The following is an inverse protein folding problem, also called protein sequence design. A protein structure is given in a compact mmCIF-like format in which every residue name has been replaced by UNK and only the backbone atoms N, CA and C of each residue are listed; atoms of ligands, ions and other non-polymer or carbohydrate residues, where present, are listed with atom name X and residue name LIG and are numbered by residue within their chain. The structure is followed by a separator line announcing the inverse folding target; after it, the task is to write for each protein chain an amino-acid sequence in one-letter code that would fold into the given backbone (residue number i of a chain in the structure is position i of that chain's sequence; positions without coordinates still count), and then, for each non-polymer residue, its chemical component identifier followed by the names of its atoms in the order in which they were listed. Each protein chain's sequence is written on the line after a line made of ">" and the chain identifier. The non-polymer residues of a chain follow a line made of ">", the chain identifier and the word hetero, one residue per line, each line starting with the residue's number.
data_IF_705053619248
#
_entry.id   IF_705053619248
#
_cell.length_a   1.000
_cell.length_b   1.000
_cell.length_c   1.000
_cell.angle_alpha   90.00
_cell.angle_beta   90.00
_cell.angle_gamma   90.00
#
_symmetry.space_group_name_H-M   'P 1'
#
loop_
_entity.id
_entity.type
_entity.pdbx_description
1 polymer ?
#
# COMPACT_ATOMS: atom_id res chain seq x y z
N UNK A 1 27.18 4.67 -12.30
CA UNK A 1 25.89 3.97 -12.28
C UNK A 1 24.68 4.24 -11.64
N UNK A 2 23.65 4.76 -12.24
CA UNK A 2 22.69 5.20 -11.19
C UNK A 2 21.08 3.82 -11.61
N UNK A 3 20.71 3.80 -10.75
CA UNK A 3 19.56 2.93 -10.54
C UNK A 3 18.31 3.60 -10.29
N UNK A 4 17.14 3.62 -11.23
CA UNK A 4 15.73 3.96 -10.75
C UNK A 4 15.05 2.69 -10.58
N UNK A 5 14.34 2.62 -9.29
CA UNK A 5 13.68 1.75 -8.77
C UNK A 5 12.05 2.01 -8.47
N UNK A 6 11.32 2.20 -9.49
CA UNK A 6 10.14 2.44 -9.29
C UNK A 6 8.97 1.61 -8.87
N UNK A 7 8.45 1.44 -7.73
CA UNK A 7 7.04 0.90 -6.80
C UNK A 7 6.12 1.09 -7.74
N UNK A 8 5.49 0.41 -9.01
CA UNK A 8 4.80 0.88 -9.33
C UNK A 8 2.85 0.25 -9.06
N UNK A 9 3.28 -0.15 -7.44
CA UNK A 9 1.67 -0.07 -6.61
C UNK A 9 1.52 1.75 -6.02
N UNK A 10 2.84 2.39 -5.69
CA UNK A 10 2.32 3.19 -4.81
C UNK A 10 2.64 4.97 -5.97
N UNK A 11 3.91 4.06 -6.92
CA UNK A 11 4.03 5.21 -8.32
C UNK A 11 3.29 5.12 -9.41
N UNK A 12 2.06 4.88 -9.54
CA UNK A 12 1.25 4.37 -10.83
C UNK A 12 1.01 5.29 -11.96
N UNK A 13 1.30 6.67 -12.07
CA UNK A 13 1.04 7.77 -12.91
C UNK A 13 2.14 8.11 -13.98
N UNK A 14 1.79 7.74 -15.12
CA UNK A 14 2.21 7.98 -16.36
C UNK A 14 3.49 9.23 -16.05
N UNK A 15 2.45 10.32 -15.54
CA UNK A 15 3.16 11.97 -15.89
C UNK A 15 4.63 11.71 -14.55
N UNK A 16 4.14 11.51 -13.86
CA UNK A 16 4.88 11.39 -12.54
C UNK A 16 6.52 10.73 -12.58
N UNK A 17 5.98 9.47 -13.75
CA UNK A 17 7.58 8.82 -13.85
C UNK A 17 8.09 9.67 -15.15
N UNK A 18 7.26 10.75 -16.30
CA UNK A 18 8.14 11.06 -16.85
C UNK A 18 8.72 12.61 -16.52
N UNK A 19 8.16 12.49 -15.53
CA UNK A 19 8.59 14.27 -14.37
C UNK A 19 9.76 13.51 -13.76
N UNK A 20 9.74 12.72 -13.15
CA UNK A 20 10.86 11.97 -12.58
C UNK A 20 12.52 11.73 -12.67
N UNK A 21 11.89 10.97 -14.44
CA UNK A 21 13.21 10.88 -15.32
C UNK A 21 13.47 12.31 -15.48
N UNK A 22 12.89 13.10 -16.08
CA UNK A 22 13.37 14.42 -16.84
C UNK A 22 13.88 14.98 -15.66
N UNK A 23 13.81 15.00 -14.60
CA UNK A 23 14.11 15.83 -13.29
C UNK A 23 15.57 15.30 -12.72
N UNK A 24 15.75 13.87 -12.73
CA UNK A 24 16.72 13.47 -12.29
C UNK A 24 17.86 12.84 -13.50
N UNK A 25 17.33 12.90 -15.10
CA UNK A 25 18.28 13.07 -16.08
C UNK A 25 18.85 14.31 -16.32
N UNK A 26 18.53 15.24 -15.37
CA UNK A 26 19.43 16.63 -15.31
C UNK A 26 20.18 17.32 -14.40
N UNK A 27 19.84 16.67 -12.90
CA UNK A 27 20.17 16.84 -11.84
C UNK A 27 21.41 15.79 -11.33
N UNK A 28 21.17 14.53 -11.90
CA UNK A 28 21.97 13.32 -11.64
C UNK A 28 22.43 13.11 -12.72
N UNK A 29 22.21 13.18 -14.01
CA UNK A 29 22.53 12.37 -15.38
C UNK A 29 21.82 11.04 -15.39
N UNK A 30 22.67 10.58 -16.56
CA UNK A 30 22.04 9.51 -17.21
C UNK A 30 21.36 8.39 -16.18
N UNK A 31 20.56 7.77 -16.11
CA UNK A 31 19.94 6.43 -15.73
C UNK A 31 19.86 5.21 -16.16
N UNK A 32 21.13 4.12 -15.63
CA UNK A 32 21.41 3.08 -16.11
C UNK A 32 20.75 1.93 -16.17
N UNK A 33 20.46 1.80 -15.09
CA UNK A 33 19.06 0.64 -14.60
C UNK A 33 18.11 1.11 -14.29
N UNK A 34 16.76 1.32 -14.77
CA UNK A 34 15.38 1.50 -14.70
C UNK A 34 14.58 0.09 -14.72
N UNK A 35 14.11 0.20 -14.04
CA UNK A 35 12.84 -1.22 -12.92
C UNK A 35 11.84 -0.58 -12.62
N UNK A 36 10.67 -1.39 -12.77
CA UNK A 36 9.49 -1.17 -12.39
C UNK A 36 8.99 -2.29 -11.63
N UNK A 37 8.61 -2.42 -10.31
CA UNK A 37 8.04 -3.53 -9.63
C UNK A 37 6.35 -3.45 -9.29
N UNK A 38 5.71 -4.32 -9.59
CA UNK A 38 4.16 -3.96 -9.06
C UNK A 38 3.53 -5.07 -9.84
N UNK A 39 2.22 -5.00 -9.37
CA UNK A 39 1.19 -5.50 -10.13
C UNK A 39 0.78 -6.09 -11.63
N UNK A 40 0.24 -6.69 -12.13
CA UNK A 40 0.29 -6.57 -13.80
C UNK A 40 -0.88 -5.72 -14.40
N UNK A 41 -1.70 -5.75 -13.22
CA UNK A 41 -2.65 -4.04 -14.00
C UNK A 41 -1.70 -2.94 -13.59
N UNK A 42 -1.38 -2.78 -12.65
CA UNK A 42 -0.38 -1.30 -12.69
C UNK A 42 0.59 -0.95 -13.88
N UNK A 43 1.26 -1.93 -13.67
CA UNK A 43 2.39 -2.65 -14.84
C UNK A 43 2.09 -1.95 -16.18
N UNK A 44 0.84 -2.50 -16.53
CA UNK A 44 -0.05 -1.93 -17.82
C UNK A 44 -0.44 -1.03 -17.89
N UNK A 45 -1.17 -0.32 -17.13
CA UNK A 45 -0.82 1.60 -17.05
C UNK A 45 0.07 2.23 -17.45
N UNK A 46 1.20 1.69 -17.34
CA UNK A 46 2.23 2.26 -17.06
C UNK A 46 2.96 1.89 -18.56
N UNK A 47 2.31 0.72 -19.33
CA UNK A 47 3.21 0.57 -20.54
C UNK A 47 3.67 1.36 -21.27
N UNK A 48 3.55 2.31 -22.06
CA UNK A 48 4.03 3.14 -22.99
C UNK A 48 4.88 4.00 -22.19
N UNK A 49 4.68 4.66 -21.20
CA UNK A 49 5.59 5.37 -19.97
C UNK A 49 6.99 4.75 -19.71
N UNK A 50 6.64 3.54 -19.67
CA UNK A 50 8.14 2.07 -19.12
C UNK A 50 8.24 1.76 -20.52
N UNK A 51 8.28 1.83 -22.10
CA UNK A 51 8.40 1.59 -23.10
C UNK A 51 9.16 2.90 -23.67
N UNK A 52 8.46 4.00 -23.46
CA UNK A 52 9.34 5.29 -23.86
C UNK A 52 10.59 5.47 -23.23
N UNK A 53 10.73 4.77 -22.07
CA UNK A 53 12.00 5.66 -20.65
C UNK A 53 12.71 4.17 -20.98
N UNK A 54 12.38 2.98 -21.81
CA UNK A 54 13.07 1.79 -21.51
C UNK A 54 13.48 1.35 -20.33
N UNK A 55 12.24 1.74 -19.39
CA UNK A 55 12.26 1.00 -18.33
C UNK A 55 11.75 -0.52 -18.27
N UNK A 56 12.32 -1.38 -17.36
CA UNK A 56 12.19 -2.95 -17.41
C UNK A 56 11.37 -3.39 -16.40
N UNK A 57 10.06 -3.70 -16.75
CA UNK A 57 9.08 -4.03 -15.82
C UNK A 57 9.16 -5.53 -15.11
N UNK A 58 8.88 -6.14 -14.07
CA UNK A 58 8.71 -6.94 -12.74
C UNK A 58 7.63 -7.26 -11.94
N UNK A 59 6.88 -7.71 -13.42
CA UNK A 59 5.47 -8.60 -12.46
C UNK A 59 5.56 -9.04 -11.21
N UNK A 60 5.26 -8.83 -10.54
CA UNK A 60 5.09 -9.38 -9.04
C UNK A 60 3.71 -10.77 -9.58
N UNK A 61 3.62 -11.42 -8.41
CA UNK A 61 2.23 -12.46 -8.48
C UNK A 61 1.35 -11.97 -7.39
N UNK A 62 0.45 -12.06 -7.52
CA UNK A 62 -0.87 -11.50 -6.70
C UNK A 62 -0.27 -12.31 -5.27
N UNK A 63 0.36 -11.56 -4.93
CA UNK A 63 0.56 -12.29 -3.18
C UNK A 63 -0.25 -11.22 -2.28
N UNK A 64 -0.59 -11.82 -0.84
CA UNK A 64 -0.78 -10.72 0.34
C UNK A 64 0.27 -9.85 0.13
N UNK A 65 -0.13 -8.61 1.06
CA UNK A 65 0.80 -7.25 1.04
C UNK A 65 2.20 -7.05 1.00
N UNK A 66 2.99 -6.29 0.29
CA UNK A 66 4.38 -6.05 0.33
C UNK A 66 4.83 -6.78 -0.58
N UNK A 67 4.45 -7.23 -1.31
CA UNK A 67 5.53 -8.46 -2.62
C UNK A 67 6.05 -7.39 -3.35
N UNK A 68 5.43 -6.23 -3.47
CA UNK A 68 6.47 -5.41 -4.11
C UNK A 68 7.27 -4.39 -3.64
N UNK A 69 7.46 -3.84 -2.39
CA UNK A 69 7.93 -3.60 -1.57
C UNK A 69 9.62 -4.52 -1.48
N UNK A 70 9.32 -6.13 -1.10
CA UNK A 70 10.00 -7.02 -1.03
C UNK A 70 11.24 -7.01 -2.13
N UNK A 71 10.38 -7.35 -3.24
CA UNK A 71 10.67 -7.28 -4.69
C UNK A 71 11.98 -6.48 -5.18
N UNK A 72 11.35 -5.08 -4.79
CA UNK A 72 12.33 -3.97 -5.25
C UNK A 72 13.41 -4.23 -4.25
N UNK A 73 12.98 -4.29 -2.43
CA UNK A 73 14.28 -3.89 -1.78
C UNK A 73 15.13 -5.21 -1.76
N UNK A 74 15.05 -6.61 -2.24
CA UNK A 74 16.30 -7.58 -3.03
C UNK A 74 16.90 -7.36 -3.87
N UNK A 75 16.32 -6.66 -4.82
CA UNK A 75 16.90 -5.68 -6.29
C UNK A 75 17.47 -4.94 -5.75
N UNK A 76 17.29 -3.72 -4.91
CA UNK A 76 18.06 -2.68 -4.88
C UNK A 76 19.30 -3.38 -3.57
N UNK A 77 19.42 -4.56 -3.14
CA UNK A 77 20.56 -5.11 -1.93
C UNK A 77 20.98 -5.83 -3.14
N UNK A 78 20.65 -6.24 -4.39
CA UNK A 78 21.88 -6.94 -5.20
C UNK A 78 22.62 -6.11 -6.00
N UNK A 79 22.20 -5.17 -6.29
CA UNK A 79 22.54 -4.08 -6.93
C UNK A 79 23.65 -3.67 -6.13
N UNK A 80 23.31 -3.36 -4.85
CA UNK A 80 24.31 -2.57 -4.06
C UNK A 80 25.50 -3.70 -3.78
N UNK A 81 25.61 -4.89 -4.37
CA UNK A 81 26.44 -5.72 -4.00
C UNK A 81 26.93 -5.97 -5.52
N UNK A 82 27.11 -5.38 -6.23
CA UNK A 82 27.33 -5.41 -7.73
C UNK A 82 29.17 -4.81 -7.72
N UNK A 83 30.55 -5.24 -8.53
CA UNK A 83 31.06 -4.59 -8.83
C UNK A 83 31.23 -4.09 -10.85
N UNK A 84 30.88 -3.23 -11.02
CA UNK A 84 31.01 -1.75 -10.07
C UNK A 84 29.44 -1.13 -9.72
N UNK A 85 29.53 -0.88 -8.19
CA UNK A 85 28.31 -0.66 -7.50
C UNK A 85 27.58 0.75 -8.02
N UNK A 86 26.39 0.56 -7.71
CA UNK A 86 25.58 1.98 -7.89
C UNK A 86 26.53 3.25 -6.70
N UNK A 87 26.29 3.93 -7.92
CA UNK A 87 26.36 5.69 -6.47
C UNK A 87 25.54 6.04 -6.37
N UNK A 88 24.23 5.51 -6.78
CA UNK A 88 23.12 6.66 -6.38
C UNK A 88 21.96 5.76 -6.79
N UNK A 89 20.99 4.98 -5.58
CA UNK A 89 19.82 4.32 -5.90
C UNK A 89 18.81 5.56 -6.00
N UNK A 90 17.78 5.54 -6.74
CA UNK A 90 16.77 6.08 -6.71
C UNK A 90 15.26 5.21 -6.48
N UNK A 91 14.84 5.42 -5.31
CA UNK A 91 13.50 4.42 -5.25
C UNK A 91 12.33 5.72 -4.92
N UNK A 92 11.38 5.19 -6.43
CA UNK A 92 10.10 5.70 -7.02
C UNK A 92 8.94 5.45 -6.23
N UNK A 93 9.23 5.57 -4.59
CA UNK A 93 8.20 5.44 -3.39
C UNK A 93 8.22 6.23 -1.92
N UNK A 94 7.28 6.99 -1.59
CA UNK A 94 7.07 7.53 -0.27
C UNK A 94 7.34 6.70 0.94
N UNK A 95 6.80 5.18 0.48
CA UNK A 95 6.43 4.92 1.61
C UNK A 95 7.39 4.19 2.88
N UNK A 96 7.25 4.36 3.62
CA UNK A 96 7.95 4.13 5.73
C UNK A 96 8.33 2.97 5.45
N UNK A 97 7.68 1.80 5.20
CA UNK A 97 8.37 0.44 4.92
C UNK A 97 9.40 -0.03 3.59
N UNK A 98 10.46 1.44 3.41
CA UNK A 98 11.40 1.16 2.88
C UNK A 98 12.43 2.37 3.71
N UNK A 99 12.20 2.63 4.72
CA UNK A 99 13.41 3.48 5.27
C UNK A 99 14.66 2.48 6.02
N UNK A 100 14.31 0.63 6.54
CA UNK A 100 15.50 0.27 6.63
C UNK A 100 15.90 -0.44 5.43
N UNK A 101 15.45 -0.21 4.36
CA UNK A 101 16.54 -0.40 2.77
C UNK A 101 16.92 0.94 2.97
N UNK A 102 17.07 1.87 2.92
CA UNK A 102 17.31 3.42 2.63
C UNK A 102 18.31 3.31 3.30
N UNK A 103 18.28 3.16 5.26
CA UNK A 103 19.86 3.17 5.51
C UNK A 103 20.27 2.23 5.72
N UNK A 104 20.45 0.86 4.76
CA UNK A 104 21.18 0.25 4.51
C UNK A 104 22.12 0.41 3.12
N UNK A 105 21.52 0.90 2.32
CA UNK A 105 21.83 1.53 1.29
C UNK A 105 23.04 2.53 1.67
N UNK A 106 23.03 3.37 2.27
CA UNK A 106 23.58 4.50 2.83
C UNK A 106 25.12 3.86 3.71
N UNK A 107 24.64 2.50 4.60
CA UNK A 107 25.45 2.08 5.05
C UNK A 107 26.82 1.72 4.13
N UNK A 108 26.59 1.90 3.05
CA UNK A 108 27.00 1.02 2.14
C UNK A 108 27.92 2.13 0.90
N UNK A 109 27.77 3.20 1.77
CA UNK A 109 28.42 4.95 0.85
C UNK A 109 27.39 5.04 -0.34
N UNK A 110 25.59 4.34 -0.50
CA UNK A 110 25.21 5.02 -1.86
C UNK A 110 24.50 5.70 -1.36
N UNK A 111 24.31 7.07 -2.13
CA UNK A 111 23.20 8.07 -2.00
C UNK A 111 21.85 7.50 -2.38
N UNK A 112 21.13 8.04 -1.48
CA UNK A 112 19.85 7.56 -2.02
C UNK A 112 18.75 8.63 -1.93
N UNK A 113 17.73 8.41 -3.24
CA UNK A 113 16.72 9.87 -3.12
C UNK A 113 15.42 9.18 -3.51
N UNK A 114 14.85 9.86 -2.65
CA UNK A 114 13.54 9.13 -3.04
C UNK A 114 12.51 10.40 -4.31
N UNK A 115 12.08 10.09 -5.13
CA UNK A 115 10.92 10.33 -5.91
C UNK A 115 9.00 9.58 -5.57
N UNK A 116 8.65 11.09 -5.29
CA UNK A 116 7.41 10.56 -4.93
C UNK A 116 6.34 11.70 -5.19
N UNK A 117 5.10 11.48 -5.15
CA UNK A 117 4.26 12.34 -5.45
C UNK A 117 3.83 13.44 -4.03
N UNK A 118 3.48 14.63 -3.23
CA UNK A 118 3.77 14.94 -2.37
C UNK A 118 2.89 14.67 -1.34
N UNK A 119 1.52 14.36 -1.72
CA UNK A 119 0.76 13.81 -0.99
C UNK A 119 0.91 12.46 -0.28
N UNK A 120 1.85 11.68 -1.26
CA UNK A 120 1.52 9.92 -0.88
C UNK A 120 3.48 10.10 -0.06
N UNK A 121 3.96 11.16 0.26
CA UNK A 121 4.96 11.07 0.95
C UNK A 121 5.18 10.80 2.68
N UNK A 122 5.37 9.84 3.22
CA UNK A 122 5.57 9.63 4.51
C UNK A 122 6.51 10.55 5.05
N UNK A 123 5.90 11.84 5.92
CA UNK A 123 6.63 12.73 6.84
C UNK A 123 7.95 12.05 7.38
N UNK A 124 7.70 10.96 8.18
CA UNK A 124 9.00 10.24 9.01
C UNK A 124 9.78 9.53 8.21
N UNK A 125 9.61 8.87 6.95
CA UNK A 125 10.55 8.89 6.14
C UNK A 125 11.57 9.76 4.99
N UNK A 126 11.19 11.08 5.52
CA UNK A 126 11.87 12.39 5.22
C UNK A 126 13.34 12.27 5.61
N UNK A 127 13.69 11.83 6.38
CA UNK A 127 14.96 12.62 6.65
C UNK A 127 15.98 10.85 6.82
N UNK A 128 15.57 10.00 6.51
CA UNK A 128 16.23 8.54 6.20
C UNK A 128 16.63 8.91 4.64
N UNK A 129 16.04 9.55 3.99
CA UNK A 129 16.68 9.99 1.86
C UNK A 129 17.29 10.55 2.62
N UNK A 130 18.78 11.13 1.71
CA UNK A 130 19.82 12.01 1.48
C UNK A 130 19.01 13.59 0.33
N UNK A 131 18.13 13.14 -0.54
CA UNK A 131 16.89 13.69 -1.03
C UNK A 131 15.69 13.21 -1.25
N UNK A 132 14.78 14.25 -1.12
CA UNK A 132 13.60 13.54 -2.16
C UNK A 132 12.70 15.15 -2.55
N UNK A 133 12.50 14.10 -4.30
CA UNK A 133 12.13 14.70 -4.93
C UNK A 133 10.40 14.77 -5.19
N UNK A 134 10.16 15.86 -5.28
CA UNK A 134 8.47 16.00 -5.70
C UNK A 134 8.05 15.96 -6.99
N UNK A 135 7.04 15.02 -7.35
CA UNK A 135 6.57 15.40 -8.64
C UNK A 135 4.99 15.43 -8.58
N UNK A 136 4.45 15.48 -9.68
CA UNK A 136 2.67 15.79 -9.78
C UNK A 136 2.46 17.10 -9.19
N UNK A 137 3.17 18.11 -9.05
CA UNK A 137 2.22 19.83 -8.79
C UNK A 137 2.30 20.12 -10.14
N UNK A 138 1.01 20.92 -10.36
CA UNK A 138 0.66 22.33 -10.89
C UNK A 138 2.14 23.12 -9.93
N UNK A 139 2.80 23.42 -10.97
CA UNK A 139 4.08 24.19 -10.57
C UNK A 139 3.75 25.87 -9.69
N UNK A 140 3.58 25.31 -7.98
CA UNK A 140 3.71 25.89 -7.08
C UNK A 140 4.83 25.34 -6.10
N UNK A 141 5.84 26.16 -6.00
CA UNK A 141 6.85 26.71 -5.03
C UNK A 141 7.77 25.56 -4.55
N UNK A 142 8.51 25.77 -5.58
CA UNK A 142 10.35 25.03 -4.67
C UNK A 142 10.52 25.95 -3.47
N UNK A 143 10.93 24.99 -2.44
CA UNK A 143 11.37 25.69 -1.33
C UNK A 143 13.01 25.89 -2.15
N UNK A 144 13.23 26.88 -1.78
CA UNK A 144 14.69 27.29 -1.86
C UNK A 144 15.61 26.01 -1.13
N UNK A 145 16.47 25.48 -1.84
CA UNK A 145 17.63 25.05 -1.41
C UNK A 145 18.25 25.47 -0.32
N UNK A 146 18.07 25.28 0.90
CA UNK A 146 19.13 25.72 1.93
C UNK A 146 20.54 25.36 2.06
N UNK A 147 21.34 25.97 1.51
CA UNK A 147 22.89 25.65 1.33
C UNK A 147 23.79 25.89 2.87
N UNK A 148 24.34 25.03 3.52
CA UNK A 148 24.78 24.83 4.63
C UNK A 148 25.97 25.58 4.39
N UNK A 149 25.78 26.56 5.52
CA UNK A 149 26.82 27.59 5.75
C UNK A 149 27.79 26.47 7.16
N UNK A 150 29.17 26.43 6.96
CA UNK A 150 30.28 25.71 7.66
C UNK A 150 30.93 26.07 8.83
N UNK A 151 30.63 25.84 9.89
CA UNK A 151 31.89 25.53 11.01
C UNK A 151 31.78 26.72 12.19
N UNK A 152 31.78 25.61 13.07
CA UNK A 152 32.37 26.66 14.36
C UNK A 152 32.40 25.28 15.69
N UNK A 153 33.51 24.77 16.45
CA UNK A 153 33.49 23.71 17.11
C UNK A 153 33.48 24.52 18.79
N UNK A 154 33.52 23.29 19.42
CA UNK A 154 33.86 23.80 20.83
C UNK A 154 32.83 24.01 21.83
N UNK A 155 33.14 23.71 23.28
CA UNK A 155 33.56 21.95 24.01
C UNK A 155 32.23 21.28 24.78
N UNK A 156 32.77 20.15 24.96
CA UNK A 156 32.08 18.91 25.78
C UNK A 156 32.30 19.49 27.36
N UNK A 157 31.34 19.83 28.27
CA UNK A 157 31.67 19.80 29.19
C UNK A 157 31.06 18.36 30.00
N UNK A 158 32.38 17.79 30.87
CA UNK A 158 32.17 16.45 31.09
C UNK A 158 30.73 16.41 32.02
N UNK A 159 29.49 15.83 32.19
CA UNK A 159 29.44 15.35 33.54
C UNK A 159 29.71 13.73 33.93
N UNK A 160 30.17 13.73 34.85
CA UNK A 160 30.79 12.22 35.33
C UNK A 160 29.97 11.34 36.53
N UNK A 161 29.42 10.18 36.02
CA UNK A 161 29.25 8.43 36.83
C UNK A 161 27.74 8.86 38.11
N UNK A 162 26.57 8.00 37.41
CA UNK A 162 26.67 6.87 38.73
C UNK A 162 26.31 5.37 37.91
N UNK A 163 27.39 3.94 38.52
CA UNK A 163 26.38 3.09 37.94
C UNK A 163 25.71 2.59 38.63
N UNK A 164 24.60 1.90 38.62
CA UNK A 164 24.02 0.66 39.52
C UNK A 164 23.17 -0.05 38.55
N UNK A 165 24.08 -1.03 37.87
CA UNK A 165 23.43 -2.36 38.54
C UNK A 165 21.91 -2.65 38.46
N UNK A 166 21.08 -3.78 37.77
CA UNK A 166 20.47 -4.56 38.05
C UNK A 166 19.99 -5.18 36.78
N UNK A 167 20.65 -6.46 36.18
CA UNK A 167 19.76 -7.80 35.89
C UNK A 167 19.47 -8.41 36.55
N UNK A 168 19.00 -9.53 37.03
CA UNK A 168 18.40 -10.22 35.97
C UNK A 168 16.52 -10.44 35.65
N UNK A 169 15.69 -11.15 35.04
CA UNK A 169 15.57 -12.68 34.71
C UNK A 169 15.35 -12.76 33.40
N UNK A 170 16.12 -13.74 32.66
CA UNK A 170 15.70 -14.68 31.98
C UNK A 170 14.26 -15.33 32.08
N UNK A 171 13.58 -15.79 31.11
CA UNK A 171 12.68 -16.45 30.86
C UNK A 171 12.41 -16.90 29.53
N UNK A 172 13.08 -17.51 28.56
CA UNK A 172 13.21 -19.42 28.17
C UNK A 172 11.61 -19.59 27.72
N UNK A 173 11.14 -19.42 26.73
CA UNK A 173 10.28 -20.50 26.27
C UNK A 173 10.06 -20.44 25.28
N UNK A 174 11.46 -21.81 24.63
CA UNK A 174 11.19 -22.08 23.39
C UNK A 174 10.31 -22.87 23.16
N UNK A 175 9.70 -23.29 21.66
CA UNK A 175 8.86 -24.16 21.10
C UNK A 175 9.17 -25.75 20.67
N UNK A 176 8.13 -26.45 21.05
CA UNK A 176 8.05 -27.71 20.10
C UNK A 176 6.65 -28.37 19.80
N UNK A 177 6.07 -29.22 18.82
CA UNK A 177 5.79 -28.88 17.69
C UNK A 177 5.01 -29.66 17.09
N UNK A 178 4.62 -29.47 15.65
CA UNK A 178 3.54 -29.85 14.42
C UNK A 178 2.86 -31.11 14.86
N UNK A 179 1.83 -30.88 14.01
CA UNK A 179 1.24 -31.58 12.84
C UNK A 179 0.39 -31.03 12.03
N UNK A 180 0.91 -30.98 10.51
CA UNK A 180 1.02 -32.16 9.69
C UNK A 180 0.06 -32.70 8.91
N UNK A 181 -0.78 -31.86 8.17
CA UNK A 181 -1.36 -32.30 6.62
C UNK A 181 -3.06 -33.79 7.05
N UNK A 182 -3.90 -33.37 6.33
CA UNK A 182 -4.50 -34.12 5.33
C UNK A 182 -5.26 -33.46 4.26
N UNK A 183 -4.61 -34.28 3.10
CA UNK A 183 -5.35 -33.46 2.03
C UNK A 183 -5.96 -34.68 1.15
N UNK A 184 -6.93 -34.04 0.35
CA UNK A 184 -7.78 -35.23 -0.76
C UNK A 184 -8.59 -35.69 -0.34
N UNK A 185 -10.30 -35.88 -0.64
CA UNK A 185 -10.72 -36.14 -1.85
C UNK A 185 -11.84 -35.39 -2.80
N UNK A 186 -11.53 -35.00 -4.12
CA UNK A 186 -12.23 -35.15 -5.26
C UNK A 186 -13.60 -36.02 -5.32
N UNK A 187 -14.59 -34.91 -5.70
CA UNK A 187 -15.80 -35.70 -6.22
C UNK A 187 -17.17 -35.22 -6.54
N UNK A 188 -16.71 -34.98 -8.43
CA UNK A 188 -18.12 -34.91 -9.19
C UNK A 188 -18.29 -35.77 -9.76
N UNK A 189 -19.58 -35.81 -10.76
CA UNK A 189 -20.67 -35.01 -10.54
C UNK A 189 -21.76 -35.91 -10.58
N UNK A 190 -23.14 -35.26 -10.25
CA UNK A 190 -24.51 -36.21 -10.37
C UNK A 190 -25.60 -35.23 -10.54
N UNK A 191 -26.34 -35.27 -11.41
CA UNK A 191 -27.33 -34.05 -11.57
C UNK A 191 -28.62 -34.39 -11.14
N UNK A 192 -29.34 -33.19 -10.82
CA UNK A 192 -30.86 -32.94 -10.44
C UNK A 192 -31.67 -33.72 -9.58
N UNK A 193 -31.97 -33.25 -8.49
CA UNK A 193 -33.73 -32.74 -8.63
C UNK A 193 -33.90 -32.13 -7.92
N UNK A 194 -34.71 -30.82 -8.06
CA UNK A 194 -35.57 -30.26 -7.31
C UNK A 194 -35.89 -30.08 -5.68
N UNK A 195 -35.66 -28.90 -5.10
CA UNK A 195 -36.03 -29.39 -3.84
C UNK A 195 -35.63 -27.40 -3.25
N UNK A 196 -37.04 -27.04 -2.92
CA UNK A 196 -36.73 -25.46 -2.25
C UNK A 196 -35.68 -25.56 -0.97
N UNK A 197 -34.61 -24.58 -1.00
CA UNK A 197 -34.16 -24.18 0.37
C UNK A 197 -33.04 -22.81 -0.23
N UNK A 198 -33.13 -21.93 -0.86
CA UNK A 198 -32.31 -20.73 -0.61
C UNK A 198 -32.36 -20.34 0.64
N UNK A 199 -30.66 -20.10 1.11
CA UNK A 199 -30.35 -19.06 1.82
C UNK A 199 -30.08 -18.04 1.39
N UNK A 200 -31.39 -17.82 0.59
CA UNK A 200 -31.27 -15.98 0.40
C UNK A 200 -31.55 -15.41 1.29
N UNK A 201 -30.76 -13.97 1.65
CA UNK A 201 -31.15 -12.59 1.86
C UNK A 201 -32.37 -12.38 1.45
N UNK A 202 -33.51 -11.95 2.28
CA UNK A 202 -34.74 -11.44 2.12
C UNK A 202 -35.24 -10.48 2.98
N UNK A 203 -35.88 -8.93 2.72
CA UNK A 203 -36.17 -7.91 2.96
C UNK A 203 -36.34 -7.81 4.55
N UNK A 204 -37.33 -9.28 4.91
CA UNK A 204 -37.64 -9.11 6.39
C UNK A 204 -36.35 -9.37 7.09
N UNK A 205 -35.60 -10.06 6.81
CA UNK A 205 -34.36 -10.41 7.78
C UNK A 205 -33.56 -9.29 7.60
N UNK A 206 -33.30 -8.86 6.39
CA UNK A 206 -32.34 -7.29 6.57
C UNK A 206 -32.97 -6.39 7.48
N UNK A 207 -34.87 -6.22 7.28
CA UNK A 207 -34.85 -5.17 8.35
C UNK A 207 -35.17 -5.90 10.09
N UNK A 208 -34.99 -7.25 10.04
CA UNK A 208 -34.72 -7.55 11.51
C UNK A 208 -33.50 -7.63 11.88
N UNK A 209 -32.46 -7.20 11.12
CA UNK A 209 -30.96 -7.27 12.04
C UNK A 209 -30.99 -5.93 11.78
N UNK A 210 -31.42 -5.33 11.08
CA UNK A 210 -31.39 -3.24 11.29
C UNK A 210 -32.89 -2.56 11.49
N UNK A 211 -33.10 -3.16 12.64
CA UNK A 211 -34.70 -2.05 12.78
C UNK A 211 -34.38 -0.53 12.72
N UNK A 212 -33.02 0.16 12.81
CA UNK A 212 -33.17 1.53 12.50
C UNK A 212 -33.71 1.41 10.87
N UNK A 213 -33.38 0.78 10.14
CA UNK A 213 -33.96 0.95 8.86
C UNK A 213 -35.53 1.20 8.72
N UNK A 214 -36.41 0.51 9.68
CA UNK A 214 -37.81 0.63 9.63
C UNK A 214 -38.60 1.90 10.03
N UNK A 215 -37.54 2.81 10.13
CA UNK A 215 -37.76 4.34 10.62
C UNK A 215 -37.85 5.34 8.97
N UNK A 216 -37.23 4.18 7.99
CA UNK A 216 -37.34 5.10 6.90
C UNK A 216 -36.20 6.47 6.74
N UNK A 217 -35.63 6.39 8.10
CA UNK A 217 -34.33 7.38 8.15
C UNK A 217 -32.82 7.00 7.53
N UNK A 218 -32.07 7.86 6.76
CA UNK A 218 -30.97 8.13 6.27
C UNK A 218 -29.98 6.94 7.21
N UNK A 219 -29.00 5.83 7.23
CA UNK A 219 -28.31 5.25 7.82
C UNK A 219 -26.93 5.04 7.29
N UNK A 220 -25.99 5.41 7.75
CA UNK A 220 -24.70 4.92 7.68
C UNK A 220 -24.56 3.90 7.16
N UNK A 221 -23.92 3.37 5.88
CA UNK A 221 -23.80 1.68 4.89
C UNK A 221 -22.78 1.53 6.25
N UNK A 222 -21.72 1.96 6.48
CA UNK A 222 -20.50 1.05 7.01
C UNK A 222 -21.24 0.80 8.58
N UNK A 223 -22.42 1.14 9.54
CA UNK A 223 -22.99 0.90 10.56
C UNK A 223 -23.90 -0.49 10.43
N UNK A 224 -24.71 0.05 9.11
CA UNK A 224 -25.71 -1.28 8.38
C UNK A 224 -24.34 -2.93 7.98
N UNK A 225 -23.32 -2.37 7.57
CA UNK A 225 -22.69 -3.41 7.29
C UNK A 225 -22.18 -4.15 8.08
N UNK A 226 -21.86 -3.60 9.18
CA UNK A 226 -21.28 -4.04 10.17
C UNK A 226 -21.94 -5.03 10.74
N UNK A 227 -23.67 -4.63 11.06
CA UNK A 227 -24.74 -5.56 11.78
C UNK A 227 -25.24 -6.64 10.86
N UNK A 228 -25.14 -6.34 9.51
CA UNK A 228 -25.00 -7.36 8.82
C UNK A 228 -24.25 -8.57 8.50
N UNK A 229 -22.81 -8.04 8.36
CA UNK A 229 -21.47 -8.94 8.89
C UNK A 229 -21.99 -10.18 10.64
N UNK A 230 -22.45 -9.19 11.23
CA UNK A 230 -22.25 -9.70 12.68
C UNK A 230 -23.82 -10.72 12.84
N UNK A 231 -24.80 -10.29 11.97
CA UNK A 231 -25.64 -11.58 11.57
C UNK A 231 -25.69 -12.52 10.74
N UNK A 232 -24.45 -12.45 9.84
CA UNK A 232 -24.29 -13.41 8.89
C UNK A 232 -25.08 -13.32 7.92
N UNK A 233 -25.49 -12.04 7.80
CA UNK A 233 -26.51 -11.70 6.42
C UNK A 233 -25.59 -11.38 5.65
N UNK A 234 -24.44 -11.03 5.39
CA UNK A 234 -23.51 -10.49 4.47
C UNK A 234 -22.26 -11.44 4.19
N UNK A 235 -21.65 -11.94 3.52
CA UNK A 235 -20.19 -13.01 3.46
C UNK A 235 -19.42 -12.19 4.22
N UNK A 236 -18.48 -12.28 4.65
CA UNK A 236 -17.36 -11.65 4.83
C UNK A 236 -16.49 -10.85 4.05
N UNK A 237 -16.21 -10.68 2.60
CA UNK A 237 -16.01 -10.41 1.66
C UNK A 237 -16.92 -9.36 0.73
N UNK A 238 -17.78 -9.56 0.94
CA UNK A 238 -19.37 -9.35 0.47
C UNK A 238 -19.80 -7.67 0.37
N UNK A 239 -19.64 -6.75 -0.59
CA UNK A 239 -20.14 -5.06 -0.19
C UNK A 239 -21.56 -5.20 -0.30
N UNK A 240 -21.74 -4.58 1.23
CA UNK A 240 -23.58 -4.02 1.18
C UNK A 240 -23.69 -3.16 0.58
N UNK A 241 -23.72 -2.26 -0.32
CA UNK A 241 -23.88 -1.55 -1.66
C UNK A 241 -24.00 -2.96 -2.75
N UNK A 242 -23.65 -3.79 -2.44
CA UNK A 242 -24.34 -4.88 -3.84
C UNK A 242 -25.86 -5.66 -3.39
N UNK A 243 -25.48 -5.72 -2.01
CA UNK A 243 -27.25 -6.22 -1.21
C UNK A 243 -28.30 -5.27 -1.74
N UNK A 244 -27.95 -4.30 -0.85
CA UNK A 244 -29.02 -3.19 -1.45
C UNK A 244 -29.07 -2.52 -2.81
N UNK A 245 -28.49 -3.01 -3.88
CA UNK A 245 -29.07 -2.95 -5.17
C UNK A 245 -29.35 -3.67 -5.34
N UNK A 246 -29.59 -5.17 -5.26
CA UNK A 246 -30.82 -6.39 -4.99
C UNK A 246 -31.67 -6.13 -4.74
N UNK A 247 -32.43 -4.75 -4.27
CA UNK A 247 -33.66 -4.22 -3.86
C UNK A 247 -33.96 -3.05 -3.91
N UNK A 248 -33.62 -2.31 -5.44
CA UNK A 248 -34.01 -1.16 -5.52
C UNK A 248 -35.51 -0.49 -5.21
N UNK A 249 -36.07 -1.44 -5.04
CA UNK A 249 -37.31 -1.12 -4.45
C UNK A 249 -37.66 -0.84 -2.83
N UNK A 250 -37.00 -0.99 -2.15
CA UNK A 250 -37.25 -1.61 -0.87
C UNK A 250 -36.01 -0.80 -0.14
N UNK A 251 -34.70 -0.23 -0.97
CA UNK A 251 -33.54 0.68 -0.38
C UNK A 251 -33.16 1.31 -1.20
N UNK A 252 -32.71 2.38 -0.73
CA UNK A 252 -32.07 3.55 -1.35
C UNK A 252 -30.89 3.75 -0.78
N UNK A 253 -30.19 4.32 -2.11
CA UNK A 253 -28.56 4.39 -1.78
C UNK A 253 -28.03 5.85 -2.29
N UNK A 254 -27.45 6.62 -1.22
CA UNK A 254 -26.95 7.86 -1.43
C UNK A 254 -25.42 7.86 -1.16
N UNK A 255 -24.63 9.02 -1.87
CA UNK A 255 -24.87 9.84 -3.37
C UNK A 255 -24.60 8.80 -4.24
N UNK A 256 -25.43 9.23 -5.22
CA UNK A 256 -25.00 7.84 -6.47
C UNK A 256 -23.70 7.37 -6.90
N UNK A 257 -22.54 8.39 -6.52
CA UNK A 257 -21.10 8.16 -6.84
C UNK A 257 -20.31 7.50 -5.98
N UNK A 258 -20.44 7.97 -4.91
CA UNK A 258 -19.61 6.77 -3.50
C UNK A 258 -20.86 6.34 -2.67
N UNK A 259 -22.00 5.55 -2.51
CA UNK A 259 -22.98 5.49 -1.87
C UNK A 259 -22.19 5.31 -0.32
N UNK A 260 -22.67 6.41 0.10
CA UNK A 260 -22.14 6.19 1.86
C UNK A 260 -23.53 6.15 2.71
N UNK A 261 -24.62 6.21 2.36
CA UNK A 261 -25.41 6.13 3.51
C UNK A 261 -26.95 5.23 2.58
N UNK A 262 -27.75 4.50 3.26
CA UNK A 262 -28.79 3.73 2.71
C UNK A 262 -30.15 3.89 3.52
N UNK A 263 -31.13 4.12 3.16
CA UNK A 263 -32.85 4.02 4.08
C UNK A 263 -33.16 3.30 3.16
N UNK A 264 -34.56 2.31 3.94
CA UNK A 264 -35.74 1.64 3.66
C UNK A 264 -36.64 2.57 3.07
N UNK A 265 -37.50 2.18 1.72
CA UNK A 265 -38.38 2.91 1.17
C UNK A 265 -39.77 2.17 1.73
N UNK A 266 -40.78 2.86 2.58
CA UNK A 266 -41.34 2.40 2.98
C UNK A 266 -42.60 2.13 1.37
N UNK A 267 -43.29 1.12 1.12
CA UNK A 267 -44.61 1.05 0.14
C UNK A 267 -45.31 1.79 0.55
N UNK A 268 -45.85 2.76 -0.69
CA UNK A 268 -47.22 3.45 -0.04
C UNK A 268 -48.26 2.69 -0.26
N UNK A 269 -48.95 2.95 0.97
CA UNK A 269 -50.20 2.35 1.29
C UNK A 269 -51.81 2.29 0.21
#
# INVERSE_FOLDING_TARGET
>A
MIAFLIDADNFSSPAWIDEAFQTLERTEGSISIRRAYGSAENLKGLADTLRIWAVRPFVNLPLPKNTTDISLAVDAMELACMAPRPKLVVVGSGDLDFVPLVVRLRERGIKVVCVTERSKMAQDAVPAYDQVIYVGGDQVDRPKAVEPKPMATAPVRAVTKKAATKSPVVKTASPKPAAAKKAVAKKVPAKKTTGAASDAVTVPRILAAVPNLKAGQWQPLGDVAKVLHDEKLLAKSATSTKLFKKFPHHFELMPAGKPNQVRFILPPQ
#
